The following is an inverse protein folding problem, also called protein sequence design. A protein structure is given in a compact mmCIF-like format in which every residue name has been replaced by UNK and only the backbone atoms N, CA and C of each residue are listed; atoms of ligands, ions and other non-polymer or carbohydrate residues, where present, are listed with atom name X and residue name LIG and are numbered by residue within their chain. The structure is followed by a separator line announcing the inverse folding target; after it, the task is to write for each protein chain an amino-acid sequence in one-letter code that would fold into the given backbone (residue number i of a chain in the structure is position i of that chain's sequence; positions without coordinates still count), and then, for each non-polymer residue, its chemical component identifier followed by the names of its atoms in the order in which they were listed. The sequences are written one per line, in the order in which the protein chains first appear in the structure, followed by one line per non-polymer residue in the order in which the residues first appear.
data_IF_935372906404
#
_entry.id   IF_935372906404
#
_cell.length_a   1.000
_cell.length_b   1.000
_cell.length_c   1.000
_cell.angle_alpha   90.00
_cell.angle_beta   90.00
_cell.angle_gamma   90.00
#
_symmetry.space_group_name_H-M   'P 1'
#
loop_
_entity.id
_entity.type
_entity.pdbx_description
1 polymer ?
#
# COMPACT_ATOMS: atom_id res chain seq x y z
N UNK A 1 -3.93 -19.89 21.94
CA UNK A 1 -4.10 -20.47 20.72
C UNK A 1 -3.49 -19.00 19.76
N UNK A 2 -2.82 -19.19 19.25
CA UNK A 2 -1.83 -18.22 18.68
C UNK A 2 -2.38 -17.01 17.83
N UNK A 3 -1.71 -15.87 17.97
CA UNK A 3 -2.53 -14.94 17.79
C UNK A 3 -1.00 -13.96 16.63
N UNK A 4 -1.11 -14.10 16.13
CA UNK A 4 -0.36 -13.60 15.09
C UNK A 4 0.13 -12.31 14.57
N UNK A 5 -1.35 -12.29 14.74
CA UNK A 5 -1.52 -10.00 14.45
C UNK A 5 -0.71 -9.50 16.13
N UNK A 6 -1.56 -9.89 16.75
CA UNK A 6 -0.62 -8.90 18.44
C UNK A 6 0.57 -9.11 18.33
N UNK A 7 1.18 -10.75 18.15
CA UNK A 7 2.67 -11.29 18.06
C UNK A 7 3.43 -9.85 17.50
N UNK A 8 3.04 -9.82 16.20
CA UNK A 8 3.75 -8.89 15.25
C UNK A 8 4.02 -7.35 15.96
N UNK A 9 2.36 -6.72 16.27
CA UNK A 9 2.41 -5.42 16.79
C UNK A 9 3.31 -5.74 17.84
N UNK A 10 3.57 -6.46 18.66
CA UNK A 10 3.99 -6.63 20.29
C UNK A 10 5.83 -6.66 19.85
N UNK A 11 6.22 -7.29 19.03
CA UNK A 11 7.54 -7.25 18.45
C UNK A 11 8.06 -6.02 18.11
N UNK A 12 7.45 -5.40 17.02
CA UNK A 12 7.45 -4.00 16.50
C UNK A 12 7.36 -3.13 17.82
N UNK A 13 6.18 -3.07 18.69
CA UNK A 13 6.05 -2.00 20.00
C UNK A 13 7.69 -2.15 21.08
N UNK A 14 7.59 -3.49 21.02
CA UNK A 14 8.92 -3.77 22.33
C UNK A 14 10.49 -3.41 21.52
N UNK A 15 10.21 -2.87 20.54
CA UNK A 15 12.06 -2.50 19.70
C UNK A 15 12.23 -3.58 19.23
N UNK A 16 12.31 -5.20 19.02
CA UNK A 16 12.49 -6.37 18.80
C UNK A 16 13.14 -6.36 17.19
N UNK A 17 12.28 -5.27 16.43
CA UNK A 17 12.50 -5.14 15.67
C UNK A 17 12.46 -3.97 14.72
N UNK A 18 13.51 -3.29 13.69
CA UNK A 18 13.62 -2.28 13.50
C UNK A 18 12.36 -1.90 12.23
N UNK A 19 11.80 -0.54 12.53
CA UNK A 19 10.92 -0.32 12.14
C UNK A 19 10.57 1.19 11.28
N UNK A 20 9.90 1.83 10.58
CA UNK A 20 9.32 2.84 10.78
C UNK A 20 8.63 3.60 11.68
N UNK A 21 8.24 4.91 11.81
CA UNK A 21 7.51 5.94 13.00
C UNK A 21 6.03 5.32 12.38
N UNK A 22 5.76 5.39 11.16
CA UNK A 22 3.94 5.09 10.76
C UNK A 22 4.05 4.04 11.28
N UNK A 23 4.69 2.58 11.02
CA UNK A 23 4.70 1.47 11.21
C UNK A 23 4.56 1.18 12.71
N UNK A 24 5.34 1.67 13.25
CA UNK A 24 5.27 1.71 15.23
C UNK A 24 3.98 2.02 15.29
N UNK A 25 3.75 3.27 14.77
CA UNK A 25 2.44 3.72 15.24
C UNK A 25 1.11 3.04 15.25
N UNK A 26 1.20 2.23 13.57
CA UNK A 26 -0.08 1.13 13.36
C UNK A 26 -0.18 0.07 14.09
N UNK A 27 1.23 -0.19 14.50
CA UNK A 27 1.26 -1.70 15.39
C UNK A 27 1.01 -1.09 17.31
N UNK A 28 1.22 0.05 17.47
CA UNK A 28 0.73 0.90 18.83
C UNK A 28 -0.89 0.58 18.95
N UNK A 29 -1.24 1.64 17.61
CA UNK A 29 -2.83 1.81 17.61
C UNK A 29 -3.66 0.89 17.90
N UNK A 30 -3.05 -0.45 17.32
CA UNK A 30 -3.93 -2.11 17.74
C UNK A 30 -3.85 -2.81 18.81
N UNK A 31 -2.73 -2.18 19.56
CA UNK A 31 -2.42 -2.83 20.91
C UNK A 31 -2.95 -1.93 21.70
N UNK A 32 -2.86 -0.42 21.57
CA UNK A 32 -3.44 0.95 22.67
C UNK A 32 -5.39 0.08 22.05
N UNK A 33 -5.81 0.15 20.95
CA UNK A 33 -7.40 -0.26 20.76
C UNK A 33 -8.36 -1.68 21.23
N UNK A 34 -6.77 -2.43 21.59
CA UNK A 34 -7.10 -3.75 22.14
C UNK A 34 -7.39 -3.72 23.83
N UNK A 35 -6.69 -2.30 24.01
CA UNK A 35 -6.25 -2.48 25.87
C UNK A 35 -8.01 -1.35 26.37
N UNK A 36 -8.45 -1.04 25.92
CA UNK A 36 -9.24 -0.08 25.73
C UNK A 36 -10.51 -0.49 25.83
N UNK A 37 -10.79 -0.74 27.10
CA UNK A 37 -12.69 -1.31 27.63
C UNK A 37 -13.42 -0.60 26.84
N UNK A 38 -13.52 0.79 26.95
CA UNK A 38 -14.39 1.67 26.05
C UNK A 38 -14.76 1.65 24.89
N UNK A 39 -14.04 0.89 24.08
CA UNK A 39 -13.38 0.87 22.21
C UNK A 39 -14.39 0.42 22.08
N UNK A 40 -15.39 0.81 20.61
CA UNK A 40 -16.59 0.28 20.80
C UNK A 40 -16.32 -0.93 19.49
N UNK A 41 -15.44 -1.50 19.18
CA UNK A 41 -14.51 -2.58 18.78
C UNK A 41 -14.00 -3.76 19.34
N UNK A 42 -13.72 -4.87 18.81
CA UNK A 42 -12.88 -5.90 19.76
C UNK A 42 -12.42 -6.81 18.63
N UNK A 43 -11.25 -7.20 18.68
CA UNK A 43 -10.53 -7.91 17.99
C UNK A 43 -10.58 -9.23 18.31
N UNK A 44 -11.45 -10.26 17.02
CA UNK A 44 -11.43 -11.78 16.98
C UNK A 44 -10.24 -12.22 16.64
N UNK A 45 -9.39 -12.78 17.55
CA UNK A 45 -8.82 -13.51 16.96
C UNK A 45 -8.90 -15.12 16.23
N UNK A 46 -9.98 -15.29 16.40
CA UNK A 46 -10.38 -16.81 15.73
C UNK A 46 -10.31 -16.19 14.20
N UNK A 47 -10.48 -14.78 14.09
CA UNK A 47 -11.27 -14.32 12.63
C UNK A 47 -9.90 -14.01 11.91
N UNK A 48 -8.89 -13.51 12.92
CA UNK A 48 -7.79 -13.41 12.14
C UNK A 48 -6.85 -14.26 11.95
N UNK A 49 -7.23 -15.31 12.52
CA UNK A 49 -6.03 -17.03 12.56
C UNK A 49 -6.69 -17.53 11.42
N UNK A 50 -8.40 -17.62 11.36
CA UNK A 50 -8.90 -18.34 10.00
C UNK A 50 -8.78 -17.61 8.53
N UNK A 51 -8.41 -16.09 8.48
CA UNK A 51 -7.75 -15.68 7.26
C UNK A 51 -6.50 -15.63 6.83
N UNK A 52 -5.56 -15.40 7.87
CA UNK A 52 -4.30 -15.90 8.01
C UNK A 52 -3.81 -17.30 7.29
N UNK A 53 -4.83 -18.26 7.62
CA UNK A 53 -4.45 -19.53 7.84
C UNK A 53 -4.76 -20.10 5.71
N UNK A 54 -5.93 -19.26 5.52
CA UNK A 54 -6.16 -19.11 4.30
C UNK A 54 -5.00 -18.53 3.28
N UNK A 55 -4.33 -17.40 3.30
CA UNK A 55 -3.25 -16.86 2.73
C UNK A 55 -2.20 -17.97 2.70
N UNK A 56 -1.52 -19.12 3.70
CA UNK A 56 -0.43 -19.81 3.98
C UNK A 56 -0.72 -20.77 3.10
N UNK A 57 -2.62 -21.24 3.26
CA UNK A 57 -2.91 -22.28 2.39
C UNK A 57 -2.47 -22.03 0.69
N UNK A 58 -2.20 -20.80 0.09
CA UNK A 58 -1.92 -20.42 -1.06
C UNK A 58 -0.28 -20.80 -1.77
N UNK A 59 -0.30 -21.91 -2.44
CA UNK A 59 0.94 -21.87 -3.25
C UNK A 59 1.05 -20.94 -4.54
N UNK A 60 2.22 -20.48 -4.23
CA UNK A 60 2.98 -19.44 -5.63
C UNK A 60 3.64 -20.65 -6.33
N UNK A 61 3.55 -20.45 -7.76
CA UNK A 61 3.77 -21.37 -8.83
C UNK A 61 4.88 -20.40 -9.36
N UNK A 62 5.98 -19.41 -9.38
CA UNK A 62 6.99 -18.54 -9.72
C UNK A 62 8.07 -19.07 -9.09
N UNK A 63 8.93 -19.24 -9.90
CA UNK A 63 10.10 -19.66 -10.22
C UNK A 63 10.53 -21.04 -10.10
N UNK A 64 11.64 -22.09 -10.01
CA UNK A 64 11.67 -23.17 -10.75
C UNK A 64 10.97 -24.36 -9.89
N UNK A 65 10.44 -23.85 -8.65
CA UNK A 65 9.30 -25.10 -7.73
C UNK A 65 8.06 -24.49 -7.28
N UNK A 66 7.13 -24.63 -7.38
CA UNK A 66 5.44 -24.47 -7.11
C UNK A 66 5.83 -24.54 -5.29
N UNK A 67 5.95 -23.39 -4.37
CA UNK A 67 6.13 -23.30 -3.33
C UNK A 67 4.97 -23.04 -2.25
N UNK A 68 4.24 -23.69 -1.02
CA UNK A 68 3.41 -23.05 -0.25
C UNK A 68 3.86 -21.81 -0.24
N UNK A 69 3.10 -20.73 0.17
CA UNK A 69 3.39 -19.34 1.07
C UNK A 69 3.62 -19.92 2.62
N UNK A 70 4.65 -18.78 3.28
CA UNK A 70 4.44 -18.30 4.46
C UNK A 70 4.55 -17.01 4.83
N UNK A 71 3.55 -16.51 5.14
CA UNK A 71 2.93 -15.20 5.31
C UNK A 71 4.10 -15.03 6.72
N UNK A 72 4.71 -13.82 6.38
CA UNK A 72 5.71 -13.05 7.05
C UNK A 72 4.85 -12.13 8.06
N UNK A 73 5.22 -12.00 9.58
CA UNK A 73 4.92 -10.76 10.25
C UNK A 73 4.24 -9.89 10.09
N UNK A 74 4.60 -8.78 9.45
CA UNK A 74 4.13 -7.65 9.05
C UNK A 74 2.73 -8.19 7.63
N UNK A 75 2.59 -9.37 7.33
CA UNK A 75 1.63 -9.77 6.32
C UNK A 75 0.40 -10.10 7.40
N UNK A 76 0.32 -10.98 8.16
CA UNK A 76 0.24 -11.55 9.58
C UNK A 76 -1.20 -10.22 10.16
N UNK A 77 0.00 -9.57 10.20
CA UNK A 77 -0.67 -7.67 10.68
C UNK A 77 -1.97 -7.18 9.79
N UNK A 78 -1.42 -6.96 8.58
CA UNK A 78 -2.64 -6.80 7.54
C UNK A 78 -3.49 -7.33 7.97
N UNK A 79 -3.43 -8.82 7.26
CA UNK A 79 -4.82 -9.60 7.15
C UNK A 79 -5.68 -9.82 8.21
N UNK A 80 -4.63 -10.29 9.32
CA UNK A 80 -5.46 -10.23 10.57
C UNK A 80 -6.23 -9.07 11.25
N UNK A 81 -5.72 -7.58 11.39
CA UNK A 81 -6.14 -6.87 11.58
C UNK A 81 -7.30 -6.30 10.69
N UNK A 82 -7.12 -6.53 8.99
CA UNK A 82 -8.70 -6.23 8.25
C UNK A 82 -9.85 -7.17 8.36
N UNK A 83 -9.07 -8.85 8.64
CA UNK A 83 -10.68 -9.75 9.49
C UNK A 83 -10.67 -9.58 10.90
N UNK A 84 -9.91 -9.59 11.54
CA UNK A 84 -10.19 -9.64 13.24
C UNK A 84 -10.91 -8.85 14.13
N UNK A 85 -10.80 -7.26 13.33
CA UNK A 85 -11.18 -6.38 14.08
C UNK A 85 -12.86 -6.21 13.49
N UNK A 86 -14.16 -6.48 14.56
CA UNK A 86 -15.20 -6.26 14.67
C UNK A 86 -15.59 -4.92 15.59
N UNK A 87 -16.83 -4.53 15.34
CA UNK A 87 -17.81 -4.21 16.05
C UNK A 87 -18.19 -4.94 17.51
N UNK A 88 -18.03 -4.09 18.00
CA UNK A 88 -18.87 -5.31 19.84
C UNK A 88 -20.48 -5.31 19.69
N UNK A 89 -20.36 -6.76 19.28
CA UNK A 89 -22.04 -7.18 19.35
C UNK A 89 -22.69 -7.28 18.44
N UNK A 90 -22.08 -7.16 16.90
CA UNK A 90 -22.09 -7.27 15.92
C UNK A 90 -20.75 -8.17 14.99
N UNK A 91 -21.66 -8.64 13.64
CA UNK A 91 -20.47 -8.98 12.68
C UNK A 91 -20.19 -7.94 11.81
N UNK A 92 -20.21 -6.84 11.97
CA UNK A 92 -19.57 -5.88 11.21
C UNK A 92 -18.14 -4.95 10.96
N UNK A 93 -17.01 -6.06 10.62
CA UNK A 93 -16.28 -5.34 11.03
C UNK A 93 -15.67 -4.10 10.82
N UNK A 94 -15.02 -3.48 11.57
CA UNK A 94 -14.20 -2.22 12.28
C UNK A 94 -13.90 -1.36 10.40
N UNK A 95 -12.53 -2.34 9.61
CA UNK A 95 -12.27 -1.22 8.48
C UNK A 95 -13.01 -1.58 7.71
N UNK A 96 -13.20 -0.38 6.91
CA UNK A 96 -14.51 0.32 5.56
C UNK A 96 -13.08 0.55 4.54
N UNK A 97 -11.89 1.37 4.14
CA UNK A 97 -11.20 1.25 4.16
C UNK A 97 -9.54 1.24 4.51
N UNK A 98 -8.89 1.14 3.67
CA UNK A 98 -7.45 1.09 3.89
C UNK A 98 -6.30 1.02 2.76
N UNK A 99 -4.86 1.74 3.83
CA UNK A 99 -4.24 2.31 2.91
C UNK A 99 -2.94 1.79 3.18
N UNK A 100 -2.40 1.01 2.22
CA UNK A 100 -1.14 0.48 2.44
C UNK A 100 0.01 0.64 1.26
N UNK A 101 1.19 1.49 2.25
CA UNK A 101 2.14 1.84 1.55
C UNK A 101 3.63 1.00 1.56
N UNK A 102 4.29 0.20 0.87
CA UNK A 102 5.18 -0.85 0.54
C UNK A 102 5.84 -0.72 -0.47
N UNK A 103 7.55 -0.60 -0.10
CA UNK A 103 8.50 -0.57 -1.21
C UNK A 103 8.27 -1.80 -2.06
N UNK A 104 9.19 -1.19 -3.46
CA UNK A 104 8.66 -2.24 -4.65
C UNK A 104 8.98 -4.35 -4.15
N UNK A 105 8.75 -5.18 -5.12
CA UNK A 105 8.94 -6.52 -4.10
C UNK A 105 8.92 -6.59 -2.80
N UNK A 106 7.91 -6.00 -2.25
CA UNK A 106 7.81 -6.01 -0.89
C UNK A 106 6.43 -7.00 -0.63
N UNK A 107 5.79 -7.67 -1.78
CA UNK A 107 4.71 -8.39 -1.34
C UNK A 107 2.99 -7.54 -1.63
N UNK A 108 3.02 -6.61 -2.31
CA UNK A 108 2.16 -5.79 -2.53
C UNK A 108 0.97 -6.81 -3.13
N UNK A 109 1.28 -7.06 -5.06
CA UNK A 109 0.42 -7.88 -5.81
C UNK A 109 -0.36 -9.20 -4.93
N UNK A 110 0.84 -10.04 -3.68
CA UNK A 110 0.34 -11.00 -3.58
C UNK A 110 -0.85 -11.00 -2.71
N UNK A 111 -0.44 -9.89 -1.79
CA UNK A 111 -1.92 -9.42 -0.30
C UNK A 111 -3.08 -8.76 -1.13
N UNK A 112 -2.90 -8.02 -2.48
CA UNK A 112 -3.74 -7.89 -3.25
C UNK A 112 -4.52 -8.88 -3.71
N UNK A 113 -3.71 -10.03 -4.68
CA UNK A 113 -4.71 -11.20 -4.84
C UNK A 113 -5.19 -12.48 -3.85
N UNK A 114 -4.66 -12.63 -2.80
CA UNK A 114 -4.58 -13.08 -1.90
C UNK A 114 -6.04 -12.46 -0.99
N UNK A 115 -6.24 -11.20 -1.05
CA UNK A 115 -7.61 -10.45 -0.57
C UNK A 115 -8.57 -10.59 -1.14
N UNK A 116 -8.42 -10.88 -2.93
CA UNK A 116 -9.10 -11.00 -4.03
C UNK A 116 -10.18 -12.33 -4.07
N UNK A 117 -8.98 -12.95 -3.52
CA UNK A 117 -9.21 -14.70 -3.29
C UNK A 117 -9.93 -14.86 -2.21
N UNK A 118 -9.96 -14.30 -1.04
CA UNK A 118 -10.42 -14.42 -0.04
C UNK A 118 -11.66 -13.93 0.67
N UNK A 119 -12.06 -12.62 -0.10
CA UNK A 119 -13.47 -11.68 -0.45
C UNK A 119 -14.44 -12.78 -1.34
N UNK A 120 -13.71 -13.42 -2.86
CA UNK A 120 -14.52 -13.82 -3.68
C UNK A 120 -15.41 -15.06 -3.27
N UNK A 121 -14.46 -15.76 -2.08
CA UNK A 121 -15.07 -17.40 -1.72
C UNK A 121 -15.21 -17.66 -0.18
N UNK A 122 -14.54 -17.03 0.52
CA UNK A 122 -14.22 -17.16 1.73
C UNK A 122 -14.88 -16.46 2.94
N UNK A 123 -14.73 -15.16 2.70
CA UNK A 123 -15.41 -13.99 3.15
C UNK A 123 -17.13 -13.92 3.65
N UNK A 124 -17.48 -14.80 3.01
CA UNK A 124 -19.29 -14.84 3.27
C UNK A 124 -20.11 -14.51 2.35
N UNK A 125 -19.64 -13.83 1.19
CA UNK A 125 -20.48 -12.62 0.14
C UNK A 125 -20.99 -14.09 -0.82
N UNK A 126 -22.06 -13.52 -1.07
CA UNK A 126 -22.88 -14.37 -2.15
C UNK A 126 -23.08 -13.40 -3.55
N UNK A 127 -22.80 -14.08 -4.57
CA UNK A 127 -22.88 -13.21 -5.92
C UNK A 127 -22.12 -11.45 -5.79
N UNK A 128 -21.21 -11.79 -5.12
CA UNK A 128 -20.24 -10.42 -5.07
C UNK A 128 -19.48 -10.08 -5.85
N UNK A 129 -18.89 -8.55 -6.16
CA UNK A 129 -18.21 -8.20 -7.65
C UNK A 129 -16.98 -7.88 -6.60
N UNK A 130 -15.61 -8.62 -6.91
CA UNK A 130 -14.52 -8.24 -6.58
C UNK A 130 -13.60 -6.75 -7.64
N UNK A 131 -13.26 -5.94 -7.38
CA UNK A 131 -12.62 -4.98 -8.56
C UNK A 131 -11.14 -5.02 -8.33
N UNK A 132 -10.27 -5.16 -9.15
CA UNK A 132 -8.77 -4.87 -9.51
C UNK A 132 -8.43 -3.77 -10.49
N UNK A 133 -8.43 -2.14 -9.58
CA UNK A 133 -8.29 -0.74 -10.28
C UNK A 133 -7.20 -0.53 -10.36
N UNK A 134 -6.75 0.36 -11.82
CA UNK A 134 -5.63 1.18 -11.71
C UNK A 134 -5.56 1.80 -12.97
N UNK A 135 -5.15 2.77 -12.67
CA UNK A 135 -4.63 3.54 -13.77
C UNK A 135 -4.73 3.44 -15.31
N UNK A 136 -4.06 2.15 -15.69
CA UNK A 136 -4.46 1.47 -17.06
C UNK A 136 -4.62 -0.21 -17.02
N UNK A 137 -5.84 -0.46 -17.85
CA UNK A 137 -6.15 -1.72 -18.06
C UNK A 137 -4.80 -2.48 -17.35
N UNK A 138 -3.67 -2.54 -18.28
CA UNK A 138 -2.90 -3.39 -18.01
C UNK A 138 -1.85 -3.88 -16.42
N UNK A 139 -2.46 -2.91 -15.93
CA UNK A 139 -2.11 -2.58 -14.50
C UNK A 139 -3.35 -3.38 -13.42
N UNK A 140 -4.22 -2.86 -13.75
CA UNK A 140 -5.15 -4.11 -13.50
C UNK A 140 -5.04 -5.24 -13.51
N UNK A 141 -4.72 -5.29 -14.42
CA UNK A 141 -4.72 -7.38 -14.63
C UNK A 141 -3.42 -7.71 -13.75
N UNK A 142 -2.47 -6.88 -13.61
CA UNK A 142 -1.64 -7.66 -12.64
C UNK A 142 -2.00 -8.11 -11.48
N UNK A 143 -2.69 -7.62 -10.66
CA UNK A 143 -3.52 -8.26 -9.74
C UNK A 143 -4.62 -9.39 -9.75
N UNK A 144 -5.50 -9.17 -11.14
CA UNK A 144 -5.96 -10.09 -11.67
C UNK A 144 -4.66 -11.31 -12.04
N UNK A 145 -3.79 -11.44 -12.47
CA UNK A 145 -2.93 -12.50 -12.85
C UNK A 145 -2.68 -12.89 -11.57
N UNK A 146 -2.16 -12.19 -10.66
CA UNK A 146 -1.62 -12.82 -9.61
C UNK A 146 -2.80 -13.81 -8.95
N UNK A 147 -4.04 -13.78 -8.71
CA UNK A 147 -5.08 -14.75 -8.29
C UNK A 147 -5.05 -15.56 -9.17
N UNK A 148 -4.88 -15.46 -10.36
CA UNK A 148 -5.19 -16.66 -11.69
C UNK A 148 -3.40 -17.69 -11.10
N UNK A 149 -2.78 -17.28 -10.96
CA UNK A 149 -1.49 -17.89 -10.57
C UNK A 149 -2.02 -18.45 -9.68
N UNK A 150 -2.63 -18.09 -8.70
CA UNK A 150 -2.91 -18.79 -7.42
C UNK A 150 -3.75 -20.42 -7.76
N UNK A 151 -4.71 -19.87 -8.37
CA UNK A 151 -5.31 -20.74 -8.65
C UNK A 151 -4.95 -21.93 -9.58
N UNK A 152 -4.23 -21.63 -10.57
CA UNK A 152 -3.58 -22.57 -11.48
C UNK A 152 -2.24 -23.39 -10.85
N UNK A 153 -1.59 -22.81 -9.72
CA UNK A 153 -0.50 -23.60 -8.71
C UNK A 153 -0.82 -24.32 -7.90
N UNK A 154 -2.82 -24.34 -7.83
CA UNK A 154 -2.83 -25.39 -6.47
C UNK A 154 -4.52 -25.85 -7.12
N UNK A 155 -4.29 -27.39 -7.32
CA UNK A 155 -5.64 -28.36 -8.10
C UNK A 155 -6.81 -27.86 -7.26
N UNK A 156 -6.48 -28.04 -5.96
CA UNK A 156 -8.17 -27.63 -5.12
C UNK A 156 -8.69 -26.51 -5.05
N UNK A 157 -7.76 -25.40 -4.94
CA UNK A 157 -7.89 -24.01 -5.68
C UNK A 157 -8.52 -24.10 -6.62
N UNK A 158 -8.46 -24.72 -8.43
CA UNK A 158 -8.17 -24.78 -9.58
C UNK A 158 -10.22 -24.98 -9.29
N UNK A 159 -10.70 -26.31 -8.59
CA UNK A 159 -11.71 -26.66 -8.61
C UNK A 159 -12.95 -25.37 -8.09
N UNK A 160 -12.47 -24.67 -7.32
CA UNK A 160 -13.39 -23.92 -6.91
C UNK A 160 -13.15 -22.63 -7.34
N UNK A 161 -13.31 -22.54 -8.77
CA UNK A 161 -13.01 -20.90 -9.78
C UNK A 161 -12.68 -21.24 -11.25
N UNK A 162 -13.43 -20.54 -12.30
CA UNK A 162 -13.86 -20.52 -13.44
C UNK A 162 -12.85 -19.31 -14.21
N UNK A 163 -11.70 -19.60 -14.96
CA UNK A 163 -11.00 -18.50 -15.37
C UNK A 163 -11.33 -18.72 -16.25
N UNK A 164 -11.58 -17.26 -17.02
CA UNK A 164 -11.77 -16.48 -18.30
C UNK A 164 -10.66 -15.81 -18.80
N UNK A 165 -9.64 -15.77 -19.26
CA UNK A 165 -8.82 -14.77 -19.84
C UNK A 165 -8.88 -14.21 -20.27
N UNK A 166 -9.61 -14.15 -21.66
CA UNK A 166 -10.25 -13.14 -22.71
C UNK A 166 -10.76 -12.04 -22.52
N UNK A 167 -11.78 -11.78 -20.93
CA UNK A 167 -12.33 -11.17 -20.58
C UNK A 167 -11.20 -10.19 -18.92
N UNK A 168 -10.65 -11.26 -18.84
CA UNK A 168 -9.66 -10.81 -17.21
C UNK A 168 -11.08 -11.19 -16.49
N UNK A 169 -11.62 -12.07 -16.63
CA UNK A 169 -12.71 -12.25 -15.18
C UNK A 169 -12.03 -13.63 -14.29
N UNK A 170 -12.44 -13.86 -13.58
CA UNK A 170 -12.44 -14.95 -12.44
C UNK A 170 -13.74 -15.25 -11.66
N UNK A 171 -14.45 -16.13 -11.84
CA UNK A 171 -15.78 -16.52 -10.88
C UNK A 171 -15.55 -17.73 -9.99
N UNK A 172 -15.80 -17.43 -8.83
CA UNK A 172 -16.03 -18.44 -7.85
C UNK A 172 -17.06 -19.20 -8.03
N UNK A 173 -17.16 -20.57 -8.18
CA UNK A 173 -18.06 -21.94 -8.43
C UNK A 173 -18.79 -21.94 -6.85
N UNK A 174 -18.13 -21.24 -6.13
CA UNK A 174 -19.04 -21.84 -4.76
C UNK A 174 -19.72 -20.50 -4.10
N UNK A 175 -19.51 -19.23 -4.58
CA UNK A 175 -20.15 -18.35 -4.11
C UNK A 175 -20.99 -17.41 -5.13
N UNK A 176 -19.96 -17.81 -6.58
CA UNK A 176 -20.81 -16.50 -7.95
C UNK A 176 -20.15 -15.64 -7.67
N UNK A 177 -19.30 -15.15 -6.86
CA UNK A 177 -18.77 -13.73 -7.19
C UNK A 177 -18.25 -14.02 -8.20
N UNK A 178 -17.78 -12.74 -8.69
CA UNK A 178 -16.57 -12.36 -10.17
C UNK A 178 -15.47 -11.40 -9.47
N UNK A 179 -14.42 -11.55 -9.97
CA UNK A 179 -12.96 -10.91 -9.87
C UNK A 179 -12.63 -9.98 -11.07
N UNK A 180 -13.05 -8.85 -11.10
CA UNK A 180 -12.56 -7.65 -12.80
C UNK A 180 -11.87 -7.32 -12.31
N UNK A 181 -10.51 -6.92 -13.77
CA UNK A 181 -9.94 -6.01 -13.67
C UNK A 181 -10.32 -4.94 -14.33
N UNK A 182 -10.72 -3.54 -13.57
CA UNK A 182 -11.18 -2.44 -14.21
C UNK A 182 -10.20 -1.44 -14.57
N UNK A 183 -9.51 -0.87 -15.99
CA UNK A 183 -8.91 0.27 -16.24
C UNK A 183 -9.40 1.68 -15.95
N UNK A 184 -8.93 3.08 -15.92
CA UNK A 184 -9.52 3.90 -15.79
C UNK A 184 -10.47 4.43 -17.14
N UNK A 185 -10.41 3.79 -18.05
CA UNK A 185 -10.69 3.93 -19.45
C UNK A 185 -12.21 3.41 -19.39
N UNK A 186 -12.48 2.71 -18.49
CA UNK A 186 -13.85 1.88 -18.65
C UNK A 186 -15.40 3.07 -18.51
N UNK A 187 -15.85 3.18 -19.30
CA UNK A 187 -16.94 3.93 -19.74
C UNK A 187 -18.09 4.43 -18.86
N UNK A 188 -18.32 2.94 -17.94
CA UNK A 188 -19.69 2.63 -17.33
C UNK A 188 -19.09 3.10 -15.67
N UNK A 189 -19.02 3.89 -15.09
CA UNK A 189 -18.24 4.35 -13.88
C UNK A 189 -19.42 4.67 -12.81
N UNK A 190 -20.89 4.21 -13.37
CA UNK A 190 -21.76 4.27 -12.66
C UNK A 190 -22.57 3.42 -12.22
N UNK A 191 -22.37 2.95 -11.11
CA UNK A 191 -23.14 1.55 -10.23
C UNK A 191 -22.35 0.66 -9.80
N UNK A 192 -20.94 0.91 -9.70
CA UNK A 192 -19.44 0.03 -8.83
C UNK A 192 -20.42 -0.74 -7.57
N UNK A 193 -21.04 -1.47 -7.41
CA UNK A 193 -21.25 -2.01 -6.09
C UNK A 193 -20.27 -3.69 -5.58
N UNK A 194 -19.61 -3.10 -5.04
CA UNK A 194 -18.12 -4.18 -4.50
C UNK A 194 -18.21 -4.07 -3.29
N UNK A 195 -18.08 -5.89 -3.44
CA UNK A 195 -17.81 -6.16 -1.76
C UNK A 195 -16.26 -5.87 -1.34
N UNK A 196 -15.28 -6.07 -2.46
CA UNK A 196 -13.82 -6.23 -2.15
C UNK A 196 -13.27 -4.45 -3.85
N UNK A 197 -12.68 -3.43 -3.20
CA UNK A 197 -12.28 -2.80 -4.20
C UNK A 197 -10.41 -2.42 -4.17
N UNK A 198 -9.63 -3.35 -5.14
CA UNK A 198 -8.66 -2.81 -4.98
C UNK A 198 -7.75 -1.66 -5.74
N UNK A 199 -7.35 -0.85 -5.27
CA UNK A 199 -7.14 0.37 -6.22
C UNK A 199 -5.10 0.44 -6.05
N UNK A 200 -4.89 -0.19 -6.90
CA UNK A 200 -3.45 -0.51 -6.94
C UNK A 200 -2.67 0.98 -7.88
N UNK A 201 -0.98 0.73 -7.01
CA UNK A 201 -0.29 1.76 -7.38
C UNK A 201 -0.98 3.39 -7.51
N UNK A 202 -1.74 3.19 -6.71
CA UNK A 202 -2.98 4.79 -6.26
C UNK A 202 -1.80 5.92 -5.98
N UNK A 203 0.37 5.83 -6.25
CA UNK A 203 0.66 6.61 -6.09
C UNK A 203 0.42 7.56 -8.25
N UNK A 204 0.40 6.29 -8.58
CA UNK A 204 0.14 6.92 -10.17
C UNK A 204 -1.33 7.43 -10.93
N UNK A 205 -2.26 7.19 -9.76
CA UNK A 205 -3.61 7.91 -10.28
C UNK A 205 -3.20 9.47 -10.14
N UNK A 206 -4.05 10.20 -11.09
CA UNK A 206 -3.92 11.50 -11.72
C UNK A 206 -4.95 12.38 -10.84
N UNK A 207 -6.21 11.32 -10.21
CA UNK A 207 -7.16 11.95 -9.49
C UNK A 207 -7.79 10.88 -8.37
N UNK A 208 -8.35 11.02 -7.40
CA UNK A 208 -8.88 10.24 -6.78
C UNK A 208 -10.40 9.46 -6.80
N UNK A 209 -10.62 9.99 -8.80
CA UNK A 209 -12.15 9.35 -8.91
C UNK A 209 -12.70 8.03 -8.61
N UNK A 210 -11.56 7.44 -9.13
CA UNK A 210 -11.69 6.00 -9.15
C UNK A 210 -11.80 5.35 -7.39
N UNK A 211 -10.62 5.92 -6.42
CA UNK A 211 -11.08 5.53 -5.19
C UNK A 211 -12.19 5.89 -4.77
N UNK A 212 -13.04 7.04 -5.04
CA UNK A 212 -13.78 7.77 -4.41
C UNK A 212 -15.64 6.85 -5.04
N UNK A 213 -15.40 6.33 -6.06
CA UNK A 213 -16.21 5.80 -7.16
C UNK A 213 -16.53 4.40 -6.26
N UNK A 214 -15.22 3.59 -5.82
CA UNK A 214 -15.12 2.27 -5.29
C UNK A 214 -16.11 2.70 -3.88
N UNK A 215 -16.09 3.67 -3.23
CA UNK A 215 -15.90 3.84 -1.70
C UNK A 215 -17.30 4.09 -1.58
N UNK A 216 -18.18 5.11 -2.35
CA UNK A 216 -19.32 5.80 -2.95
C UNK A 216 -20.17 4.21 -3.50
N UNK A 217 -19.57 3.21 -3.89
CA UNK A 217 -20.46 1.87 -4.75
C UNK A 217 -20.70 0.95 -3.44
N UNK A 218 -20.05 1.33 -2.25
CA UNK A 218 -19.77 0.88 -1.27
C UNK A 218 -20.11 0.83 0.32
N UNK A 219 -21.36 1.87 0.28
CA UNK A 219 -21.85 2.40 1.35
C UNK A 219 -23.32 1.69 1.75
N UNK A 220 -23.92 1.31 0.88
CA UNK A 220 -24.98 0.13 0.92
C UNK A 220 -24.48 -1.36 1.46
N UNK A 221 -23.14 -1.78 1.21
CA UNK A 221 -22.73 -3.11 1.21
C UNK A 221 -21.89 -3.55 2.74
N UNK A 222 -22.81 -4.31 3.56
CA UNK A 222 -21.66 -4.63 4.78
C UNK A 222 -20.21 -5.17 4.84
N UNK A 223 -19.64 -4.86 5.12
CA UNK A 223 -17.97 -5.29 5.38
C UNK A 223 -17.23 -5.63 4.02
N UNK A 224 -17.93 -4.85 3.07
CA UNK A 224 -17.26 -3.97 1.80
C UNK A 224 -16.14 -3.50 2.65
N UNK A 225 -14.65 -3.69 1.69
CA UNK A 225 -13.58 -2.85 1.64
C UNK A 225 -12.95 -2.28 0.56
N UNK A 226 -12.45 -1.11 0.54
CA UNK A 226 -11.74 -0.15 -0.62
C UNK A 226 -9.96 0.06 0.01
N UNK A 227 -9.43 -1.03 -0.76
CA UNK A 227 -8.28 -1.23 -0.26
C UNK A 227 -7.11 -0.21 -1.28
N UNK A 228 -6.18 0.85 -1.15
CA UNK A 228 -5.18 1.61 -1.81
C UNK A 228 -4.05 0.95 -1.58
N UNK A 229 -3.58 0.28 -2.31
CA UNK A 229 -2.03 -0.87 -2.15
C UNK A 229 -1.12 0.76 -3.25
N UNK A 230 0.17 0.76 -2.84
CA UNK A 230 0.95 1.93 -3.42
C UNK A 230 2.64 1.69 -2.64
N UNK A 231 3.59 2.23 -3.69
CA UNK A 231 4.66 2.55 -3.49
C UNK A 231 4.70 4.35 -2.95
N UNK A 232 5.71 4.74 -2.54
CA UNK A 232 5.76 6.39 -2.66
C UNK A 232 5.86 6.55 -3.96
N UNK A 233 5.89 8.01 -4.27
CA UNK A 233 5.99 8.49 -5.78
C UNK A 233 6.07 9.53 -5.85
N UNK A 234 6.48 10.78 -6.34
CA UNK A 234 7.32 11.67 -6.23
C UNK A 234 6.46 12.96 -6.73
N UNK A 235 5.35 12.61 -7.21
CA UNK A 235 4.63 13.70 -7.13
C UNK A 235 3.57 14.47 -5.56
N UNK A 236 4.05 14.97 -5.34
CA UNK A 236 3.13 15.73 -3.98
C UNK A 236 2.05 16.64 -3.86
N UNK A 237 1.39 16.62 -5.33
CA UNK A 237 0.56 17.11 -5.43
C UNK A 237 -0.54 16.07 -5.95
N UNK A 238 -0.49 15.06 -5.91
CA UNK A 238 -1.28 14.27 -6.23
C UNK A 238 -2.13 13.51 -4.89
N UNK A 239 -3.39 13.28 -4.99
CA UNK A 239 -4.32 12.53 -4.20
C UNK A 239 -3.72 11.58 -3.42
N UNK A 240 -3.22 10.79 -3.99
CA UNK A 240 -2.21 9.48 -3.13
C UNK A 240 -1.58 10.17 -1.75
N UNK A 241 -0.67 11.12 -2.31
CA UNK A 241 0.36 11.59 -1.31
C UNK A 241 -0.58 12.96 -0.31
N UNK A 242 -2.03 13.18 -0.67
CA UNK A 242 -2.68 13.99 0.55
C UNK A 242 -3.02 12.80 1.28
N UNK A 243 -3.91 11.54 0.78
CA UNK A 243 -4.45 10.89 1.78
C UNK A 243 -3.34 9.95 2.65
N UNK A 244 -1.67 9.95 1.72
CA UNK A 244 -0.93 9.38 2.69
C UNK A 244 -0.50 10.80 3.82
N UNK A 245 -0.89 12.20 3.76
CA UNK A 245 -0.50 13.01 4.99
C UNK A 245 -1.70 12.55 6.09
N UNK A 246 -3.15 12.32 5.51
CA UNK A 246 -4.12 12.30 6.07
C UNK A 246 -4.17 10.95 7.12
N UNK A 247 -3.43 9.99 6.13
CA UNK A 247 -3.15 8.87 7.03
C UNK A 247 -1.82 8.88 8.28
N UNK A 248 -0.89 9.32 7.94
CA UNK A 248 -0.32 10.29 9.41
C UNK A 248 -0.37 10.85 10.13
N UNK A 249 -1.52 12.06 9.48
CA UNK A 249 -2.24 12.32 11.00
C UNK A 249 -2.84 11.39 12.26
N UNK A 250 -3.66 10.79 10.91
CA UNK A 250 -4.47 9.57 12.16
C UNK A 250 -3.51 8.83 12.61
N UNK A 251 -2.46 8.26 12.37
CA UNK A 251 -1.37 7.36 13.21
C UNK A 251 -0.61 8.32 13.94
N UNK A 252 -0.70 9.66 13.87
CA UNK A 252 0.04 10.78 15.01
C UNK A 252 -0.88 11.17 15.79
N UNK A 253 -2.11 10.41 16.00
CA UNK A 253 -3.62 10.62 16.54
C UNK A 253 -4.14 11.82 16.55
N UNK A 254 -3.39 12.73 15.71
CA UNK A 254 -4.30 14.19 15.01
C UNK A 254 -5.46 14.23 14.96
N UNK A 255 -5.94 13.23 14.08
CA UNK A 255 -7.13 13.06 13.61
C UNK A 255 -7.56 11.85 13.51
N UNK A 256 -8.80 11.60 14.11
CA UNK A 256 -10.01 9.91 14.32
C UNK A 256 -10.57 9.22 13.50
N UNK A 257 -9.88 8.15 12.48
CA UNK A 257 -10.90 7.66 11.88
C UNK A 257 -10.54 5.95 12.57
N UNK A 258 -11.54 5.91 12.75
CA UNK A 258 -11.71 4.21 12.79
C UNK A 258 -11.44 3.12 11.82
N UNK A 259 -12.31 3.84 10.71
CA UNK A 259 -12.72 2.97 9.93
C UNK A 259 -11.62 2.42 8.87
N UNK A 260 -10.68 3.51 8.82
CA UNK A 260 -9.35 3.43 8.02
C UNK A 260 -8.31 2.76 8.80
N UNK A 261 -7.92 1.53 7.67
CA UNK A 261 -6.95 0.63 8.13
C UNK A 261 -5.89 1.14 7.97
N UNK A 262 -4.61 1.26 8.56
CA UNK A 262 -3.31 2.21 7.91
C UNK A 262 -2.14 1.21 7.77
N UNK A 263 -1.40 1.06 7.01
CA UNK A 263 0.12 0.08 7.25
C UNK A 263 0.97 0.86 6.39
N UNK A 264 2.04 1.38 6.75
CA UNK A 264 2.99 2.07 6.00
C UNK A 264 4.48 1.56 6.83
N UNK A 265 5.45 1.18 5.64
CA UNK A 265 6.59 0.55 5.99
C UNK A 265 7.32 2.05 5.03
N UNK A 266 8.13 2.57 5.79
CA UNK A 266 9.07 3.75 4.92
C UNK A 266 10.38 3.73 5.89
N UNK A 267 11.28 4.39 5.36
CA UNK A 267 12.38 4.85 5.95
C UNK A 267 11.99 6.44 6.65
N UNK A 268 12.12 7.03 7.89
CA UNK A 268 11.93 8.30 8.45
C UNK A 268 12.77 9.11 7.22
N UNK A 269 12.19 10.53 7.78
CA UNK A 269 12.23 11.64 7.24
C UNK A 269 13.73 11.77 7.45
N UNK A 270 14.45 12.29 8.92
CA UNK A 270 15.39 11.89 9.35
C UNK A 270 16.25 11.07 9.61
N UNK A 271 16.33 10.14 9.08
CA UNK A 271 17.29 8.50 8.61
C UNK A 271 18.33 9.10 7.31
N UNK A 272 19.26 8.79 7.52
CA UNK A 272 20.44 8.43 6.79
C UNK A 272 19.66 7.52 5.91
N UNK A 273 19.74 8.08 4.53
CA UNK A 273 19.16 7.25 3.08
C UNK A 273 20.89 6.25 2.70
N UNK A 274 21.66 6.74 3.18
CA UNK A 274 23.08 5.68 3.05
C UNK A 274 23.20 4.82 3.97
N UNK A 275 22.36 4.99 4.79
CA UNK A 275 23.08 3.98 6.10
C UNK A 275 21.81 2.31 5.63
N UNK A 276 23.00 1.50 5.43
CA UNK A 276 21.80 -0.02 5.04
C UNK A 276 21.28 -0.37 5.79
N UNK A 277 20.99 -0.04 7.32
CA UNK A 277 20.63 -0.31 8.19
C UNK A 277 18.93 0.20 8.43
N UNK A 278 18.44 1.21 8.25
CA UNK A 278 17.74 2.00 7.83
C UNK A 278 16.66 1.59 6.80
N UNK A 279 17.51 0.71 6.08
CA UNK A 279 16.47 0.47 4.91
C UNK A 279 15.56 -0.37 5.01
N UNK A 280 15.78 -1.15 6.34
CA UNK A 280 15.27 -2.34 6.47
C UNK A 280 13.91 -1.91 6.67
N UNK A 281 13.32 -0.65 7.57
CA UNK A 281 12.36 -0.17 7.93
C UNK A 281 11.60 0.15 6.58
N UNK A 282 11.76 0.12 5.38
CA UNK A 282 10.96 0.24 4.19
C UNK A 282 10.67 -0.75 3.46
N UNK A 283 11.48 -2.48 3.93
CA UNK A 283 11.31 -3.19 3.26
C UNK A 283 11.27 -4.62 4.29
N UNK A 284 10.11 -4.75 4.74
CA UNK A 284 9.74 -5.87 5.72
C UNK A 284 9.55 -7.04 5.23
N UNK A 285 9.78 -7.44 3.99
CA UNK A 285 10.28 -8.58 3.42
C UNK A 285 11.19 -9.21 3.03
N UNK A 286 11.99 -8.59 1.71
CA UNK A 286 13.14 -8.47 1.29
C UNK A 286 14.56 -8.38 2.31
N UNK A 287 14.49 -7.44 3.12
CA UNK A 287 15.56 -7.37 4.20
C UNK A 287 15.52 -8.23 5.41
N UNK A 288 14.46 -9.10 5.69
CA UNK A 288 14.60 -9.56 6.72
C UNK A 288 13.95 -11.19 6.43
N UNK A 289 14.82 -11.96 7.16
CA UNK A 289 15.13 -13.38 7.44
C UNK A 289 13.22 -13.78 8.05
N UNK A 290 12.97 -15.16 7.82
CA UNK A 290 11.70 -16.15 8.33
C UNK A 290 12.09 -15.85 10.08
N UNK A 291 13.04 -15.78 10.75
CA UNK A 291 13.31 -15.38 12.04
C UNK A 291 13.53 -13.88 12.79
N UNK A 292 12.89 -13.28 11.66
CA UNK A 292 13.47 -11.24 11.89
C UNK A 292 14.80 -10.96 12.49
N UNK A 293 15.65 -11.68 11.65
CA UNK A 293 17.04 -10.94 11.89
C UNK A 293 17.27 -10.65 10.27
N UNK A 294 18.21 -9.83 10.18
CA UNK A 294 18.05 -9.00 9.03
C UNK A 294 19.13 -9.64 7.90
N UNK A 295 18.65 -9.56 6.74
CA UNK A 295 19.38 -9.77 5.53
C UNK A 295 20.37 -9.86 4.58
N UNK A 296 21.61 -9.89 4.90
CA UNK A 296 22.79 -9.48 4.97
C UNK A 296 23.13 -9.18 3.34
N UNK A 297 22.82 -10.77 3.19
CA UNK A 297 22.95 -11.20 1.37
C UNK A 297 22.26 -9.84 0.91
N UNK A 298 20.98 -9.88 1.35
CA UNK A 298 19.74 -8.56 0.61
C UNK A 298 20.24 -7.51 0.29
N UNK A 299 20.83 -6.91 1.76
CA UNK A 299 21.33 -5.84 2.02
C UNK A 299 22.70 -5.46 1.10
N UNK A 300 24.00 -6.51 1.01
CA UNK A 300 24.65 -6.51 0.10
C UNK A 300 24.27 -6.21 -1.47
N UNK A 301 23.37 -7.06 -1.96
CA UNK A 301 22.91 -6.34 -3.16
C UNK A 301 22.08 -4.58 -3.19
N UNK A 302 21.60 -4.14 -2.13
CA UNK A 302 20.68 -3.35 -2.21
C UNK A 302 21.90 -2.25 -2.22
N UNK A 303 22.72 -2.35 -1.78
CA UNK A 303 24.54 -1.57 -1.46
C UNK A 303 24.68 -1.39 -3.45
N UNK A 304 24.89 -2.33 -3.64
CA UNK A 304 24.93 -1.66 -5.31
C UNK A 304 24.12 -1.16 -5.82
N UNK A 305 22.97 -1.42 -5.44
CA UNK A 305 21.54 -0.20 -6.54
C UNK A 305 21.89 1.04 -5.86
N UNK A 306 22.30 1.39 -4.43
CA UNK A 306 22.67 2.71 -3.24
C UNK A 306 23.25 3.32 -4.39
N UNK A 307 24.79 2.94 -4.56
CA UNK A 307 26.26 3.20 -5.16
C UNK A 307 25.55 3.39 -6.57
N UNK A 308 24.76 2.85 -7.37
CA UNK A 308 24.46 3.28 -8.54
C UNK A 308 23.45 4.55 -8.68
N UNK A 309 22.83 4.58 -7.75
CA UNK A 309 21.59 6.19 -7.13
C UNK A 309 22.42 7.10 -6.86
N UNK A 310 23.64 7.31 -6.24
CA UNK A 310 24.21 8.16 -5.36
C UNK A 310 25.41 8.41 -6.88
N UNK A 311 25.90 7.74 -7.41
CA UNK A 311 26.60 8.54 -8.61
C UNK A 311 25.81 8.35 -10.12
N UNK A 312 24.82 8.23 -10.44
CA UNK A 312 23.88 8.96 -11.40
C UNK A 312 22.74 9.58 -10.95
N UNK A 313 22.92 9.89 -9.68
CA UNK A 313 21.72 11.30 -9.53
C UNK A 313 20.69 11.21 -10.04
N UNK A 314 19.67 12.38 -10.20
CA UNK A 314 18.17 12.54 -11.11
C UNK A 314 17.30 11.51 -10.37
N UNK A 315 17.22 10.76 -11.77
CA UNK A 315 15.80 9.75 -11.92
C UNK A 315 16.90 8.51 -11.01
N UNK A 316 17.63 7.71 -11.12
CA UNK A 316 18.27 6.85 -10.27
C UNK A 316 18.10 7.09 -9.02
N UNK A 317 18.18 8.57 -8.05
CA UNK A 317 18.27 8.45 -6.86
C UNK A 317 17.05 8.66 -6.55
N UNK A 318 15.99 9.40 -7.30
CA UNK A 318 14.51 9.37 -6.99
C UNK A 318 13.96 8.31 -7.35
N UNK A 319 14.45 7.06 -8.10
CA UNK A 319 13.81 5.82 -8.05
C UNK A 319 14.20 4.98 -7.13
N UNK A 320 15.39 5.33 -6.86
CA UNK A 320 16.05 4.46 -5.07
C UNK A 320 15.18 4.48 -4.08
N UNK A 321 14.95 6.59 -3.92
CA UNK A 321 14.49 6.98 -2.30
C UNK A 321 12.31 6.54 -2.51
N UNK A 322 12.27 6.61 -3.67
CA UNK A 322 10.54 5.95 -3.84
C UNK A 322 10.35 4.60 -3.74
N UNK A 323 10.83 3.85 -4.60
CA UNK A 323 10.66 2.38 -5.03
C UNK A 323 11.76 1.77 -3.92
N UNK A 324 12.42 2.22 -3.11
CA UNK A 324 13.59 1.18 -2.56
C UNK A 324 12.96 1.74 -1.29
N UNK A 325 13.36 2.72 -0.66
CA UNK A 325 13.39 3.54 0.59
C UNK A 325 11.78 3.92 1.10
N UNK A 326 10.79 3.66 -0.19
CA UNK A 326 9.55 3.87 0.32
C UNK A 326 9.23 5.67 0.49
N UNK A 327 10.29 6.33 0.63
CA UNK A 327 9.83 7.83 0.82
C UNK A 327 9.58 8.79 -0.28
N UNK A 328 8.27 9.42 -0.32
CA UNK A 328 8.07 10.66 -1.00
C UNK A 328 9.11 12.15 -1.09
N UNK A 329 9.35 12.33 -1.95
CA UNK A 329 10.58 12.73 -3.04
C UNK A 329 9.30 13.98 -3.88
N UNK A 330 10.02 14.90 -3.59
CA UNK A 330 9.90 16.00 -4.80
C UNK A 330 10.46 15.81 -5.98
N UNK A 331 9.76 15.59 -6.92
CA UNK A 331 10.96 15.66 -8.34
C UNK A 331 9.90 16.21 -9.23
N UNK A 332 10.26 16.97 -10.20
CA UNK A 332 9.77 17.81 -11.06
C UNK A 332 9.81 17.49 -12.71
N UNK A 333 10.84 16.15 -12.47
CA UNK A 333 11.04 15.90 -13.88
C UNK A 333 12.53 16.87 -14.23
N UNK A 334 13.62 16.93 -13.98
CA UNK A 334 14.99 18.23 -14.38
C UNK A 334 14.48 19.14 -14.84
N UNK A 335 14.01 19.77 -13.43
CA UNK A 335 14.28 20.97 -13.70
C UNK A 335 14.93 21.97 -14.16
N UNK A 336 14.82 23.23 -15.16
CA UNK A 336 15.64 23.90 -15.46
C UNK A 336 16.81 24.58 -14.24
N UNK A 337 16.67 24.97 -12.90
CA UNK A 337 17.40 25.08 -12.04
C UNK A 337 17.78 23.79 -10.64
N UNK A 338 18.34 23.60 -10.66
CA UNK A 338 19.31 23.48 -9.20
C UNK A 338 18.82 24.05 -8.26
N UNK A 339 17.82 23.91 -7.73
CA UNK A 339 16.95 24.32 -6.12
C UNK A 339 18.22 24.84 -5.20
N UNK A 340 19.13 23.89 -5.24
CA UNK A 340 20.29 24.26 -4.36
C UNK A 340 20.98 25.10 -4.95
N UNK A 341 21.52 24.99 -5.69
CA UNK A 341 22.10 26.55 -6.65
C UNK A 341 21.12 27.64 -6.68
N UNK A 342 20.12 27.61 -6.96
CA UNK A 342 19.25 28.81 -7.11
C UNK A 342 19.05 29.17 -5.24
N UNK A 343 19.21 28.52 -4.29
CA UNK A 343 18.77 29.08 -3.00
C UNK A 343 20.00 29.70 -2.82
N UNK A 344 21.29 28.92 -3.09
CA UNK A 344 22.63 30.01 -3.04
C UNK A 344 22.59 30.80 -3.48
N UNK A 345 21.91 31.74 -4.56
CA UNK A 345 22.06 32.70 -5.14
C UNK A 345 21.26 33.67 -4.49
N UNK A 346 20.36 33.61 -3.09
CA UNK A 346 19.94 34.20 -2.72
C UNK A 346 20.83 35.58 -1.90
N UNK A 347 20.09 36.53 -2.35
CA UNK A 347 21.05 38.03 -1.56
C UNK A 347 20.13 39.05 -1.08
N UNK A 348 20.51 39.45 0.18
CA UNK A 348 20.06 40.29 0.73
C UNK A 348 19.58 41.65 -0.34
N UNK A 349 20.26 42.03 -1.12
CA UNK A 349 19.70 43.42 -2.44
C UNK A 349 17.91 43.01 -2.32
N UNK A 350 18.14 44.40 -2.19
CA UNK A 350 15.88 44.81 -2.52
C UNK A 350 16.05 45.72 -3.35
N UNK A 351 14.88 45.76 -3.99
CA UNK A 351 15.05 47.17 -5.12
C UNK A 351 15.49 48.39 -5.13
N UNK A 352 15.98 48.72 -3.65
CA UNK A 352 16.03 50.08 -3.44
C UNK A 352 17.71 49.94 -3.90
N UNK A 353 18.58 48.91 -3.91
CA UNK A 353 19.58 49.07 -3.98
C UNK A 353 20.00 49.02 -5.86
N UNK A 354 19.25 48.29 -6.49
CA UNK A 354 18.81 48.11 -7.82
C UNK A 354 18.78 49.70 -8.73
N UNK A 355 18.27 50.67 -7.87
CA UNK A 355 18.22 51.90 -8.09
C UNK A 355 19.25 52.60 -9.29
N UNK A 356 19.03 52.92 -10.32
CA UNK A 356 20.29 53.32 -10.98
C UNK A 356 21.33 52.40 -11.85
N UNK A 357 21.02 50.89 -11.56
CA UNK A 357 21.32 50.15 -12.47
C UNK A 357 20.34 49.57 -14.06
N UNK A 358 20.86 48.97 -14.98
CA UNK A 358 20.39 48.46 -15.64
C UNK A 358 19.11 47.31 -15.21
N UNK A 359 17.96 46.81 -15.43
CA UNK A 359 17.89 45.84 -14.74
C UNK A 359 16.59 45.01 -16.44
N UNK A 360 16.93 43.68 -16.22
CA UNK A 360 15.86 43.25 -17.62
C UNK A 360 14.72 42.16 -16.28
N UNK A 361 13.79 42.68 -16.96
CA UNK A 361 12.28 42.35 -16.45
C UNK A 361 11.81 41.03 -17.66
N UNK A 362 12.04 39.70 -16.74
CA UNK A 362 10.94 38.82 -18.00
C UNK A 362 9.49 38.89 -16.75
N UNK A 363 8.74 39.01 -17.68
CA UNK A 363 7.12 38.75 -17.39
C UNK A 363 6.52 37.43 -18.13
N UNK A 364 6.14 36.42 -17.42
CA UNK A 364 5.50 35.09 -17.77
C UNK A 364 4.47 35.46 -17.34
N UNK A 365 3.21 35.12 -18.23
CA UNK A 365 1.62 35.36 -17.79
C UNK A 365 1.12 33.58 -17.29
N UNK A 366 0.86 33.67 -16.00
CA UNK A 366 0.26 32.36 -15.68
C UNK A 366 -0.29 32.17 -16.97
N UNK A 367 -0.67 30.93 -17.46
CA UNK A 367 -1.57 30.88 -18.14
C UNK A 367 -2.95 30.06 -17.02
N UNK A 368 -3.99 30.58 -17.51
CA UNK A 368 -5.17 29.89 -16.41
C UNK A 368 -5.29 28.49 -16.31
N UNK A 369 -6.01 27.62 -15.71
CA UNK A 369 -5.88 26.34 -15.86
C UNK A 369 -7.21 26.12 -17.05
N UNK A 370 -7.11 25.02 -17.94
CA UNK A 370 -7.81 24.66 -18.53
C UNK A 370 -8.54 23.65 -17.96
#
# INVERSE_FOLDING_TARGET
MTDRTTAYARLIVDGKRICGRAEYQACKRHLDDMADRDFPYIFDVKAAEYHIALANHLTIGEGRTAARLTTRGFQNFIIGSLFGWRRKRSTLRRFREGYIQLARQNGKSFLAGEMCNDYATFAGYQHGRVYCTATKQKQANIVWEEVAKFISSDPDLAELYKVREYDHTIRSLVTNTTIEAIGRDTKSADGFRSILAIVDEYHAHPTDQMYKLMLDGQIAVDNALTLAITTAGFNLNAPCYEQYQFCKKILSGNVRKDSLFIFITEMDEDDDIWEPKNWAKANPLNLWNPDDTLNDEMIARMVEKAIDAREKQGNDLVNFQTKTLNRWVEYTGGGLLDLAAWRACASDETLADMRRRSCYLGIEPAQPPM
#
